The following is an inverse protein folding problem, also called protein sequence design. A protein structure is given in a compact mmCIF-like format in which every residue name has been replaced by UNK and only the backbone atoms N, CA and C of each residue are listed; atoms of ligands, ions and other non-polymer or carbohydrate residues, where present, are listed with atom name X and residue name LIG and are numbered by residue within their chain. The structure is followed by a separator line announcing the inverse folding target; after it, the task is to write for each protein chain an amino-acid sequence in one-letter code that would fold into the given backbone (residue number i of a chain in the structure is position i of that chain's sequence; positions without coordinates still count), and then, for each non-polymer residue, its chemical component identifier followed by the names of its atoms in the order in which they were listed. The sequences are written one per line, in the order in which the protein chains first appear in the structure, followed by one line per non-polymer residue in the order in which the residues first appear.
data_IF_893062333928
#
_entry.id   IF_893062333928
#
_cell.length_a   1.000
_cell.length_b   1.000
_cell.length_c   1.000
_cell.angle_alpha   90.00
_cell.angle_beta   90.00
_cell.angle_gamma   90.00
#
_symmetry.space_group_name_H-M   'P 1'
#
loop_
_entity.id
_entity.type
_entity.pdbx_description
1 polymer ?
#
# COMPACT_ATOMS: atom_id res chain seq x y z
N UNK A 1 -4.75 -15.57 21.25
CA UNK A 1 -3.35 -15.92 21.33
C UNK A 1 -2.46 -14.77 19.97
N UNK A 2 -2.20 -13.59 21.22
CA UNK A 2 -1.76 -12.57 20.84
C UNK A 2 -0.37 -12.98 20.30
N UNK A 3 0.58 -12.96 19.20
CA UNK A 3 1.95 -13.72 19.24
C UNK A 3 3.15 -11.97 19.21
N UNK A 4 3.41 -12.56 20.23
CA UNK A 4 4.41 -11.02 20.64
C UNK A 4 5.46 -11.17 19.86
N UNK A 5 5.58 -10.27 19.11
CA UNK A 5 6.97 -9.34 18.25
C UNK A 5 8.30 -10.47 18.28
N UNK A 6 8.46 -10.55 17.20
CA UNK A 6 9.57 -11.44 16.86
C UNK A 6 10.56 -9.85 16.19
N UNK A 7 11.65 -9.20 17.01
CA UNK A 7 12.30 -8.36 16.34
C UNK A 7 13.21 -9.19 14.99
N UNK A 8 13.05 -9.39 14.18
CA UNK A 8 13.90 -10.08 13.50
C UNK A 8 15.30 -8.86 12.59
N UNK A 9 16.35 -9.03 13.28
CA UNK A 9 17.08 -7.81 12.42
C UNK A 9 17.75 -8.12 11.30
N UNK A 10 16.62 -8.33 10.20
CA UNK A 10 16.97 -8.63 9.07
C UNK A 10 15.78 -7.82 7.96
N UNK A 11 17.00 -6.53 7.79
CA UNK A 11 15.79 -5.46 7.09
C UNK A 11 15.57 -5.77 5.61
N UNK A 12 15.66 -7.35 5.10
CA UNK A 12 15.39 -8.11 4.11
C UNK A 12 13.84 -8.43 4.50
N UNK A 13 13.48 -8.76 5.91
CA UNK A 13 12.68 -9.40 6.17
C UNK A 13 11.31 -8.18 6.55
N UNK A 14 11.64 -6.86 6.67
CA UNK A 14 10.43 -5.73 6.84
C UNK A 14 9.49 -5.92 5.69
N UNK A 15 8.36 -5.96 6.03
CA UNK A 15 7.03 -5.74 5.23
C UNK A 15 6.18 -4.96 5.84
N UNK A 16 5.00 -3.98 4.80
CA UNK A 16 4.03 -3.31 5.68
C UNK A 16 2.55 -4.27 4.76
N UNK A 17 1.44 -3.83 5.16
CA UNK A 17 0.41 -4.39 4.45
C UNK A 17 -0.92 -3.34 3.91
N UNK A 18 -0.70 -4.00 2.59
CA UNK A 18 -1.30 -3.01 2.30
C UNK A 18 -3.22 -3.27 2.19
N UNK A 19 -4.46 -2.68 2.49
CA UNK A 19 -5.46 -2.70 2.63
C UNK A 19 -5.97 -1.77 1.43
N UNK A 20 -6.99 -2.70 0.20
CA UNK A 20 -7.52 -1.70 -1.25
C UNK A 20 -8.80 -1.38 -0.46
N UNK A 21 -9.25 -0.53 0.19
CA UNK A 21 -10.25 -0.03 0.11
C UNK A 21 -11.31 0.43 -0.79
N UNK A 22 -11.37 -0.55 -1.93
CA UNK A 22 -11.55 -0.18 -3.10
C UNK A 22 -13.17 -1.17 -3.44
N UNK A 23 -14.25 -0.42 -3.13
CA UNK A 23 -15.70 -0.88 -3.17
C UNK A 23 -16.69 -2.18 -2.89
N UNK A 24 -16.05 -3.59 -2.73
CA UNK A 24 -16.87 -4.29 -2.38
C UNK A 24 -16.30 -5.72 -1.50
N UNK A 25 -15.01 -5.72 -1.44
CA UNK A 25 -14.09 -6.22 -1.04
C UNK A 25 -12.66 -6.27 -0.14
N UNK A 26 -12.60 -6.31 0.69
CA UNK A 26 -11.38 -5.62 1.36
C UNK A 26 -10.03 -6.49 1.55
N UNK A 27 -9.50 -6.31 0.19
CA UNK A 27 -8.28 -6.91 -0.21
C UNK A 27 -7.27 -6.62 0.38
N UNK A 28 -5.93 -7.88 0.95
CA UNK A 28 -4.62 -7.28 1.71
C UNK A 28 -3.92 -7.69 1.11
N UNK A 29 -2.82 -6.79 0.70
CA UNK A 29 -1.10 -7.33 -0.18
C UNK A 29 0.00 -7.02 1.11
N UNK A 30 1.13 -8.31 1.33
CA UNK A 30 2.15 -7.96 2.14
C UNK A 30 2.92 -7.25 0.78
N UNK A 31 3.55 -5.99 1.19
CA UNK A 31 4.59 -5.72 0.25
C UNK A 31 6.42 -5.61 0.83
N UNK A 32 6.87 -5.90 0.77
CA UNK A 32 8.19 -5.47 1.30
C UNK A 32 8.92 -4.29 1.57
N UNK A 33 8.99 -4.02 2.57
CA UNK A 33 9.48 -2.63 2.86
C UNK A 33 11.20 -2.28 2.38
N UNK A 34 11.34 -2.14 1.48
CA UNK A 34 12.41 -2.40 0.92
C UNK A 34 13.83 -1.02 1.27
N UNK A 35 14.84 -0.91 1.61
CA UNK A 35 15.53 0.06 1.68
C UNK A 35 15.81 0.44 0.76
N UNK A 36 16.20 2.20 0.42
CA UNK A 36 16.53 2.92 -0.74
C UNK A 36 15.80 3.02 -2.19
N UNK A 37 14.26 1.97 -1.81
CA UNK A 37 13.47 2.25 -2.69
C UNK A 37 12.12 2.94 -2.26
N UNK A 38 11.49 3.52 -3.16
CA UNK A 38 10.39 4.65 -2.83
C UNK A 38 9.37 3.93 -3.02
N UNK A 39 8.18 3.91 -1.95
CA UNK A 39 7.14 3.78 -2.04
C UNK A 39 6.31 3.20 -3.52
N UNK A 40 6.16 4.73 -4.41
CA UNK A 40 6.05 4.43 -5.87
C UNK A 40 6.75 3.30 -6.11
N UNK A 41 8.06 2.88 -5.84
CA UNK A 41 8.42 1.81 -6.99
C UNK A 41 8.30 0.23 -6.25
N UNK A 42 7.85 0.07 -5.09
CA UNK A 42 7.36 -0.57 -4.51
C UNK A 42 6.12 -1.59 -4.76
N UNK A 43 5.52 -0.29 -5.02
CA UNK A 43 3.74 -0.60 -4.96
C UNK A 43 3.42 -0.85 -6.30
N UNK A 44 4.46 -0.29 -7.57
CA UNK A 44 3.71 -0.91 -8.90
C UNK A 44 3.92 -1.65 -9.44
N UNK A 45 4.57 -3.22 -8.94
CA UNK A 45 4.17 -4.03 -9.33
C UNK A 45 2.88 -4.81 -9.07
N UNK A 46 2.81 -4.51 -7.70
CA UNK A 46 1.61 -4.82 -6.92
C UNK A 46 0.24 -4.68 -7.40
N UNK A 47 0.26 -3.09 -7.95
CA UNK A 47 -0.82 -2.02 -8.42
C UNK A 47 -0.71 -3.04 -10.08
N UNK A 48 0.13 -3.21 -10.56
CA UNK A 48 -0.24 -3.53 -12.00
C UNK A 48 -0.77 -5.17 -11.82
N UNK A 49 -0.24 -5.83 -10.57
CA UNK A 49 -0.94 -7.28 -11.06
C UNK A 49 -2.47 -7.77 -10.58
N UNK A 50 -2.92 -6.08 -9.89
CA UNK A 50 -4.03 -5.25 -9.42
C UNK A 50 -4.78 -4.99 -10.76
N UNK A 51 -4.65 -4.72 -11.51
CA UNK A 51 -5.43 -3.55 -12.76
C UNK A 51 -5.36 -2.53 -12.14
N UNK A 52 -5.23 -1.78 -11.09
CA UNK A 52 -5.42 -0.51 -10.58
C UNK A 52 -4.06 0.34 -10.67
N UNK A 53 -4.55 1.72 -11.36
CA UNK A 53 -3.21 2.32 -11.71
C UNK A 53 -2.87 3.63 -10.43
N UNK A 54 -1.56 3.83 -10.14
CA UNK A 54 -1.13 4.16 -9.03
C UNK A 54 -1.95 5.96 -8.99
N UNK A 55 -2.08 6.34 -10.51
CA UNK A 55 -2.09 7.58 -10.26
C UNK A 55 -3.36 8.06 -9.90
N UNK A 56 -4.55 6.59 -9.75
CA UNK A 56 -6.09 6.74 -9.47
C UNK A 56 -6.26 6.62 -7.99
N UNK A 57 -5.45 6.35 -7.54
CA UNK A 57 -5.61 6.52 -6.00
C UNK A 57 -4.66 6.84 -4.72
N UNK A 58 -4.82 7.41 -3.44
CA UNK A 58 -4.36 7.58 -2.81
C UNK A 58 -4.30 6.19 -1.58
N UNK A 59 -2.55 6.88 -1.03
CA UNK A 59 -2.26 5.56 0.18
C UNK A 59 -2.19 6.18 1.41
N UNK A 60 -2.66 5.81 2.18
CA UNK A 60 -2.65 6.81 3.64
C UNK A 60 -2.21 5.53 5.03
N UNK A 61 -1.44 6.09 5.79
CA UNK A 61 -1.79 5.00 7.06
C UNK A 61 -3.39 4.88 7.74
N UNK A 62 -3.39 3.41 7.85
CA UNK A 62 -4.40 2.91 8.41
C UNK A 62 -5.18 4.30 9.24
N UNK A 63 -4.10 4.59 10.16
CA UNK A 63 -4.58 5.07 11.75
C UNK A 63 -4.44 7.03 10.82
N UNK A 64 -4.76 7.46 9.44
CA UNK A 64 -4.64 9.09 9.03
C UNK A 64 -5.02 8.91 7.94
N UNK A 65 -5.44 10.20 7.77
CA UNK A 65 -6.52 11.08 6.57
C UNK A 65 -5.53 11.27 5.76
N UNK A 66 -4.22 11.93 6.04
CA UNK A 66 -3.35 12.40 5.24
C UNK A 66 -2.61 11.67 4.08
N UNK A 67 -2.95 11.70 2.76
CA UNK A 67 -2.03 11.43 1.54
C UNK A 67 -0.73 10.81 1.67
N UNK A 68 -0.05 9.62 1.94
CA UNK A 68 1.77 9.48 2.01
C UNK A 68 2.00 10.08 0.16
N UNK A 69 3.53 10.46 0.30
CA UNK A 69 4.04 10.95 -0.96
C UNK A 69 4.81 9.48 -1.21
N UNK A 70 4.12 8.88 -2.49
CA UNK A 70 5.29 8.04 -3.29
C UNK A 70 7.00 7.88 -3.44
N UNK A 71 7.08 9.24 -2.83
CA UNK A 71 8.77 9.48 -2.81
C UNK A 71 9.32 9.03 -1.62
N UNK A 72 8.26 9.10 -0.59
CA UNK A 72 8.79 8.47 0.75
C UNK A 72 9.73 6.66 0.51
N UNK A 73 10.67 6.61 1.32
CA UNK A 73 11.00 5.05 1.34
C UNK A 73 10.62 4.09 1.97
N UNK A 74 10.68 3.45 1.25
CA UNK A 74 9.31 2.04 1.96
C UNK A 74 9.83 1.44 2.95
N UNK A 75 10.92 1.00 3.14
CA UNK A 75 11.63 0.65 4.68
C UNK A 75 10.89 1.54 5.77
N UNK A 76 10.81 3.13 6.12
CA UNK A 76 9.80 3.02 6.84
C UNK A 76 8.40 2.61 7.42
N UNK A 77 8.08 2.21 6.40
CA UNK A 77 6.51 1.54 6.34
C UNK A 77 6.45 0.13 7.16
N UNK A 78 7.60 -0.32 7.05
CA UNK A 78 7.82 -1.56 7.61
C UNK A 78 7.00 -2.01 9.28
N UNK A 79 6.20 -3.14 9.07
CA UNK A 79 5.02 -3.16 10.28
C UNK A 79 4.05 -2.41 10.66
N UNK A 80 3.61 -1.45 9.23
CA UNK A 80 2.51 -0.49 9.22
C UNK A 80 1.56 -1.17 8.31
N UNK A 81 0.01 -0.30 8.52
CA UNK A 81 -0.96 -1.39 7.36
C UNK A 81 -0.97 0.31 6.72
N UNK A 82 -1.19 0.01 5.48
CA UNK A 82 -1.53 1.03 4.43
C UNK A 82 -2.81 1.12 3.85
N UNK A 83 -3.65 2.04 3.86
CA UNK A 83 -5.41 1.94 3.03
C UNK A 83 -4.75 2.50 1.87
N UNK A 84 -5.28 1.96 0.63
CA UNK A 84 -5.48 2.47 -0.66
C UNK A 84 -7.14 2.67 -0.55
N UNK A 85 -6.86 3.95 -1.15
CA UNK A 85 -8.34 4.71 -1.37
C UNK A 85 -8.62 5.09 -3.01
N UNK A 86 -9.59 4.76 -3.69
CA UNK A 86 -9.76 5.76 -4.60
C UNK A 86 -9.55 7.41 -4.63
N UNK A 87 -9.04 8.15 -5.35
CA UNK A 87 -9.29 9.83 -5.57
C UNK A 87 -10.02 9.99 -6.00
N UNK A 88 -11.14 11.64 -5.51
CA UNK A 88 -12.24 11.63 -5.14
C UNK A 88 -11.83 12.50 -6.95
N UNK A 89 -12.37 12.11 -7.74
CA UNK A 89 -12.95 12.32 -9.42
C UNK A 89 -12.20 11.37 -10.34
N UNK A 90 -11.84 10.15 -9.57
CA UNK A 90 -11.38 9.61 -10.73
C UNK A 90 -12.36 8.05 -10.82
N UNK A 91 -13.59 8.10 -10.06
CA UNK A 91 -14.52 7.25 -9.88
C UNK A 91 -15.36 6.84 -11.05
N UNK A 92 -15.11 7.54 -11.85
CA UNK A 92 -15.75 7.58 -13.18
C UNK A 92 -14.68 7.81 -14.90
N UNK A 93 -14.53 6.42 -15.09
CA UNK A 93 -14.38 5.79 -16.37
C UNK A 93 -14.94 4.34 -16.80
N UNK A 94 -16.09 4.04 -16.19
CA UNK A 94 -16.30 2.37 -16.47
C UNK A 94 -17.00 2.97 -17.81
N UNK A 95 -16.37 2.22 -19.11
CA UNK A 95 -16.84 2.01 -20.50
C UNK A 95 -17.40 1.39 -20.19
N UNK A 96 -18.83 0.94 -20.03
CA UNK A 96 -19.68 -0.09 -20.63
C UNK A 96 -19.57 -0.55 -21.77
N UNK A 97 -18.77 -1.56 -22.64
CA UNK A 97 -18.50 -1.50 -23.56
C UNK A 97 -19.46 -3.28 -23.79
#
# INVERSE_FOLDING_TARGET
KKARRRHTDDPSKECFTLKFDLNVDIETEIVPAMKKKSLGEVLLPVFERKGVALGKVDIYLDQSNTPLSLTFEAYRFGGHYLRVKAKPGDEGKVEQG
#
